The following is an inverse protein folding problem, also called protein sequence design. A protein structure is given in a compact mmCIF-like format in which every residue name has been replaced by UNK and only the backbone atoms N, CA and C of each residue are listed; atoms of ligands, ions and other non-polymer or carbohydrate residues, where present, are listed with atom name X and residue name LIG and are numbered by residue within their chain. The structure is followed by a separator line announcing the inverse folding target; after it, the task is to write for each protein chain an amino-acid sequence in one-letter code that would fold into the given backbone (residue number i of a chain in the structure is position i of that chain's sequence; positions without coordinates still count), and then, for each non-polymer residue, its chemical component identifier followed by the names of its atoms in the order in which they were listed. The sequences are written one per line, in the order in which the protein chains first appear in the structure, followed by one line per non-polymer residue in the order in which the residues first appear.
data_IF_921416834061
#
_entry.id   IF_921416834061
#
_cell.length_a   1.000
_cell.length_b   1.000
_cell.length_c   1.000
_cell.angle_alpha   90.00
_cell.angle_beta   90.00
_cell.angle_gamma   90.00
#
_symmetry.space_group_name_H-M   'P 1'
#
loop_
_entity.id
_entity.type
_entity.pdbx_description
1 polymer ?
#
# COMPACT_ATOMS: atom_id res chain seq x y z
N UNK A 1 -10.46 51.70 -119.59
CA UNK A 1 -10.88 50.01 -118.87
C UNK A 1 -11.87 49.35 -119.54
N UNK A 2 -11.42 47.90 -120.01
CA UNK A 2 -12.43 47.63 -120.79
C UNK A 2 -13.07 46.27 -120.04
N UNK A 3 -14.24 46.56 -119.67
CA UNK A 3 -15.01 45.54 -118.96
C UNK A 3 -15.21 44.25 -120.10
N UNK A 4 -15.34 43.22 -119.31
CA UNK A 4 -15.93 42.47 -120.69
C UNK A 4 -17.20 42.15 -120.61
N UNK A 5 -17.74 41.89 -121.78
CA UNK A 5 -19.22 41.47 -122.29
C UNK A 5 -20.65 41.52 -121.35
N UNK A 6 -20.20 40.63 -120.72
CA UNK A 6 -21.41 40.23 -119.93
C UNK A 6 -21.68 41.36 -119.07
N UNK A 7 -21.25 42.38 -118.70
CA UNK A 7 -21.15 43.38 -117.97
C UNK A 7 -21.46 45.00 -118.72
N UNK A 8 -20.71 44.84 -120.12
CA UNK A 8 -21.24 46.07 -120.72
C UNK A 8 -22.74 46.05 -121.27
N UNK A 9 -22.98 44.63 -121.80
CA UNK A 9 -24.24 44.50 -122.31
C UNK A 9 -25.56 44.62 -121.85
N UNK A 10 -25.31 44.69 -120.71
CA UNK A 10 -26.33 44.53 -119.72
C UNK A 10 -27.34 45.62 -119.07
N UNK A 11 -28.53 45.69 -119.30
CA UNK A 11 -29.63 46.87 -119.34
C UNK A 11 -30.16 46.38 -117.76
N UNK A 12 -30.94 47.54 -117.05
CA UNK A 12 -31.89 47.53 -115.75
C UNK A 12 -31.35 46.65 -114.30
N UNK A 13 -30.18 46.73 -114.35
CA UNK A 13 -28.90 46.18 -113.22
C UNK A 13 -29.22 47.52 -112.35
N UNK A 14 -28.33 47.18 -111.03
CA UNK A 14 -28.05 47.68 -110.09
C UNK A 14 -26.80 47.57 -109.30
N UNK A 15 -26.65 48.46 -109.47
CA UNK A 15 -24.56 48.23 -108.89
C UNK A 15 -24.40 49.11 -107.40
N UNK A 16 -23.15 47.86 -106.49
CA UNK A 16 -22.98 48.57 -105.46
C UNK A 16 -20.74 47.97 -105.47
N UNK A 17 -20.20 48.96 -104.84
CA UNK A 17 -18.87 49.04 -104.81
C UNK A 17 -18.74 49.06 -103.36
N UNK A 18 -17.35 47.90 -103.42
CA UNK A 18 -17.16 47.51 -101.86
C UNK A 18 -15.24 47.56 -101.73
N UNK A 19 -14.56 48.32 -101.13
CA UNK A 19 -12.98 48.78 -100.75
C UNK A 19 -12.67 47.52 -99.96
N UNK A 20 -12.20 46.35 -100.42
CA UNK A 20 -11.72 45.13 -99.96
C UNK A 20 -10.43 45.58 -99.03
N UNK A 21 -9.44 46.73 -99.91
CA UNK A 21 -8.50 46.83 -99.41
C UNK A 21 -8.00 48.20 -99.75
N UNK A 22 -7.24 49.05 -99.34
CA UNK A 22 -6.52 50.30 -99.77
C UNK A 22 -6.75 50.36 -101.43
N UNK A 23 -6.18 49.20 -102.11
CA UNK A 23 -6.03 48.90 -103.19
C UNK A 23 -6.75 48.27 -104.28
N UNK A 24 -7.92 47.62 -103.48
CA UNK A 24 -8.84 46.34 -104.42
C UNK A 24 -10.08 46.72 -104.15
N UNK A 25 -10.86 47.11 -104.61
CA UNK A 25 -12.78 47.25 -104.79
C UNK A 25 -13.53 46.91 -105.19
N UNK A 26 -14.09 45.92 -104.86
CA UNK A 26 -15.33 44.81 -105.54
C UNK A 26 -16.08 45.54 -106.37
N UNK A 27 -16.74 45.82 -107.56
CA UNK A 27 -18.28 45.86 -107.84
C UNK A 27 -18.90 44.87 -107.83
N UNK A 28 -20.34 44.86 -107.52
CA UNK A 28 -20.93 43.93 -107.39
C UNK A 28 -22.40 44.31 -108.06
N UNK A 29 -22.54 43.50 -109.10
CA UNK A 29 -23.49 43.74 -110.13
C UNK A 29 -25.02 42.80 -109.61
N UNK A 30 -26.12 43.23 -109.61
CA UNK A 30 -27.13 42.72 -109.26
C UNK A 30 -28.01 42.69 -110.68
N UNK A 31 -28.60 41.83 -110.47
CA UNK A 31 -30.09 41.68 -111.99
C UNK A 31 -29.87 42.24 -113.32
N UNK A 32 -30.95 42.55 -113.97
CA UNK A 32 -30.50 42.83 -115.65
C UNK A 32 -30.78 42.01 -116.23
N UNK A 33 -30.88 42.65 -117.34
CA UNK A 33 -31.49 41.69 -118.35
C UNK A 33 -30.16 42.00 -119.90
N UNK A 34 -29.73 40.61 -120.11
CA UNK A 34 -29.19 40.41 -121.55
C UNK A 34 -29.17 39.15 -122.02
N UNK A 35 -30.20 38.78 -122.88
CA UNK A 35 -29.93 37.64 -123.81
C UNK A 35 -29.95 35.90 -123.54
N UNK A 36 -29.07 35.92 -122.24
CA UNK A 36 -29.30 34.03 -121.44
C UNK A 36 -28.04 34.52 -120.40
N UNK A 37 -28.31 35.40 -119.11
CA UNK A 37 -27.54 34.95 -117.75
C UNK A 37 -28.22 36.22 -117.04
N UNK A 38 -29.01 35.30 -115.53
CA UNK A 38 -29.60 36.36 -114.94
C UNK A 38 -28.36 36.29 -113.28
N UNK A 39 -27.06 36.07 -113.30
CA UNK A 39 -26.62 36.01 -112.28
C UNK A 39 -25.98 36.91 -111.87
N UNK A 40 -25.85 37.23 -110.72
CA UNK A 40 -24.80 38.12 -109.97
C UNK A 40 -24.09 38.52 -110.22
N UNK A 41 -22.82 39.33 -110.74
CA UNK A 41 -20.99 39.00 -110.96
C UNK A 41 -20.76 40.36 -109.83
N UNK A 42 -19.65 39.41 -109.44
CA UNK A 42 -18.75 40.41 -108.82
C UNK A 42 -17.49 40.90 -109.39
N UNK A 43 -17.12 41.94 -109.68
CA UNK A 43 -15.88 42.36 -110.30
C UNK A 43 -14.96 43.26 -109.42
N UNK A 44 -13.12 42.60 -109.75
CA UNK A 44 -12.75 43.49 -108.91
C UNK A 44 -11.95 44.00 -109.68
N UNK A 45 -11.73 45.63 -109.49
CA UNK A 45 -11.33 46.73 -109.65
C UNK A 45 -9.93 47.00 -108.85
N UNK A 46 -8.74 46.31 -109.22
CA UNK A 46 -7.29 46.56 -108.45
C UNK A 46 -6.47 47.03 -109.48
N UNK A 47 -6.08 48.14 -108.85
CA UNK A 47 -5.12 49.61 -108.81
C UNK A 47 -3.75 48.51 -108.92
N UNK A 48 -2.82 48.87 -110.12
CA UNK A 48 -1.88 47.96 -110.36
C UNK A 48 -0.38 49.20 -110.02
N UNK A 49 0.66 48.79 -109.47
CA UNK A 49 1.83 50.09 -109.31
C UNK A 49 2.44 50.84 -110.31
N UNK A 50 1.80 49.90 -111.52
CA UNK A 50 2.00 50.64 -112.75
C UNK A 50 1.05 51.81 -113.38
N UNK A 51 0.37 52.62 -112.18
CA UNK A 51 -0.98 53.45 -112.14
C UNK A 51 -2.08 53.49 -113.21
N UNK A 52 -2.31 51.95 -113.64
CA UNK A 52 -3.03 51.37 -114.29
C UNK A 52 -4.05 50.58 -113.57
N UNK A 53 -5.26 50.50 -113.83
CA UNK A 53 -6.73 49.59 -113.76
C UNK A 53 -6.73 47.77 -114.23
N UNK A 54 -6.53 47.56 -113.12
CA UNK A 54 -6.71 45.92 -113.67
C UNK A 54 -8.12 45.31 -113.42
N UNK A 55 -9.06 45.07 -114.10
CA UNK A 55 -10.33 44.06 -114.21
C UNK A 55 -10.27 43.02 -114.34
N UNK A 56 -11.00 41.74 -113.35
CA UNK A 56 -11.49 40.52 -112.98
C UNK A 56 -12.69 40.45 -113.01
N UNK A 57 -13.16 39.14 -113.63
CA UNK A 57 -14.38 38.62 -112.97
C UNK A 57 -14.63 37.73 -112.02
N UNK A 58 -14.83 37.97 -110.62
CA UNK A 58 -15.02 37.01 -109.93
C UNK A 58 -16.26 36.11 -109.95
N UNK A 59 -16.26 34.90 -109.91
CA UNK A 59 -17.09 33.89 -109.99
C UNK A 59 -17.61 33.82 -108.53
N UNK A 60 -18.82 33.70 -108.52
CA UNK A 60 -19.68 33.64 -106.57
C UNK A 60 -19.09 32.32 -106.24
N UNK A 61 -18.98 31.35 -106.34
CA UNK A 61 -18.42 29.85 -105.63
C UNK A 61 -16.96 30.27 -105.30
N UNK A 62 -16.22 31.48 -106.16
CA UNK A 62 -14.50 31.66 -105.36
C UNK A 62 -14.19 33.22 -104.80
N UNK A 63 -16.13 33.54 -104.36
CA UNK A 63 -15.93 35.04 -103.47
C UNK A 63 -14.82 34.76 -102.21
N UNK A 64 -15.55 34.20 -101.54
CA UNK A 64 -15.45 34.06 -100.04
C UNK A 64 -13.65 33.48 -99.89
N UNK A 65 -13.04 32.74 -101.11
CA UNK A 65 -11.34 32.62 -101.13
C UNK A 65 -10.84 33.35 -101.67
N UNK A 66 -11.38 34.42 -102.53
CA UNK A 66 -10.33 35.55 -103.03
C UNK A 66 -10.21 36.55 -102.61
N UNK A 67 -11.84 36.75 -101.37
CA UNK A 67 -11.50 37.44 -99.82
C UNK A 67 -10.27 37.29 -99.13
N UNK A 68 -10.31 36.00 -98.90
CA UNK A 68 -9.23 35.59 -97.85
C UNK A 68 -7.70 35.38 -98.31
N UNK A 69 -7.52 35.62 -99.80
CA UNK A 69 -6.41 35.92 -100.29
C UNK A 69 -6.21 37.33 -100.56
N UNK A 70 -7.30 37.87 -100.89
CA UNK A 70 -6.71 39.26 -100.89
C UNK A 70 -6.05 40.10 -99.17
N UNK A 71 -7.04 39.51 -98.43
CA UNK A 71 -6.43 39.93 -97.12
C UNK A 71 -5.49 39.87 -96.52
N UNK A 72 -4.84 38.08 -96.48
CA UNK A 72 -3.73 37.91 -96.54
C UNK A 72 -2.49 38.46 -97.09
N UNK A 73 -2.42 38.53 -98.29
CA UNK A 73 -1.43 39.28 -99.41
C UNK A 73 -1.26 40.54 -98.96
N UNK A 74 -2.18 41.45 -98.35
CA UNK A 74 -2.35 43.06 -98.22
C UNK A 74 -1.59 43.09 -96.78
N UNK A 75 -1.73 41.83 -96.08
CA UNK A 75 -0.92 42.04 -94.52
C UNK A 75 0.45 41.35 -95.07
N UNK A 76 0.56 40.64 -95.95
CA UNK A 76 2.18 40.14 -96.40
C UNK A 76 2.67 41.21 -96.71
N UNK A 77 2.07 42.15 -97.80
CA UNK A 77 2.43 43.25 -99.05
C UNK A 77 2.65 44.27 -97.77
N UNK A 78 1.85 44.72 -97.39
CA UNK A 78 2.04 46.04 -96.37
C UNK A 78 3.50 46.14 -95.13
N UNK A 79 4.26 45.51 -95.76
CA UNK A 79 5.69 45.45 -95.26
C UNK A 79 6.12 45.26 -93.29
N UNK A 80 4.81 45.38 -93.12
CA UNK A 80 4.70 44.86 -91.52
C UNK A 80 5.28 43.23 -91.03
N UNK A 81 5.50 42.58 -91.58
CA UNK A 81 6.04 41.33 -92.00
C UNK A 81 7.16 41.17 -91.15
N UNK A 82 7.86 42.42 -91.79
CA UNK A 82 9.32 42.05 -91.38
C UNK A 82 9.46 42.30 -89.51
N UNK A 83 8.99 43.35 -89.37
CA UNK A 83 8.96 44.19 -87.65
C UNK A 83 8.13 43.16 -87.38
N UNK A 84 6.77 42.70 -87.38
CA UNK A 84 6.22 41.90 -86.35
C UNK A 84 7.23 40.29 -86.07
N UNK A 85 7.48 39.57 -87.05
CA UNK A 85 8.37 38.65 -87.06
C UNK A 85 9.92 39.09 -86.00
N UNK A 86 10.59 40.05 -86.46
CA UNK A 86 11.35 40.61 -85.23
C UNK A 86 11.09 40.68 -83.98
N UNK A 87 9.99 41.42 -83.73
CA UNK A 87 9.60 41.65 -81.83
C UNK A 87 9.13 40.50 -81.82
N UNK A 88 8.42 39.41 -82.37
CA UNK A 88 7.81 38.15 -81.73
C UNK A 88 8.72 37.42 -81.98
N UNK A 89 10.17 37.27 -82.22
CA UNK A 89 11.90 36.96 -82.05
C UNK A 89 12.19 37.21 -80.59
N UNK A 90 12.55 38.73 -80.73
CA UNK A 90 12.63 39.57 -79.28
C UNK A 90 11.82 38.94 -77.95
N UNK A 91 10.76 39.13 -78.47
CA UNK A 91 9.72 38.58 -76.87
C UNK A 91 10.15 36.92 -76.86
N UNK A 92 10.14 36.02 -77.42
CA UNK A 92 10.27 34.53 -77.42
C UNK A 92 12.20 34.57 -76.74
N UNK A 93 12.89 35.30 -77.04
CA UNK A 93 14.39 35.60 -76.71
C UNK A 93 14.11 36.02 -75.02
N UNK A 94 13.36 36.85 -75.14
CA UNK A 94 13.27 37.59 -73.71
C UNK A 94 12.47 36.76 -72.74
N UNK A 95 11.75 36.34 -72.87
CA UNK A 95 10.96 34.63 -72.19
C UNK A 95 12.09 33.92 -72.11
N UNK A 96 12.80 33.54 -72.55
CA UNK A 96 13.87 32.59 -72.44
C UNK A 96 15.11 32.82 -71.72
N UNK A 97 15.40 34.17 -71.82
CA UNK A 97 15.98 34.67 -71.22
C UNK A 97 15.49 34.99 -69.42
N UNK A 98 14.40 35.33 -69.62
CA UNK A 98 13.93 35.34 -68.07
C UNK A 98 13.76 34.00 -67.09
N UNK A 99 13.87 33.01 -68.09
CA UNK A 99 13.70 31.62 -67.43
C UNK A 99 14.73 31.26 -67.17
N UNK A 100 16.00 31.42 -67.62
CA UNK A 100 17.65 31.12 -67.42
C UNK A 100 17.90 31.73 -67.02
N UNK A 101 17.70 33.08 -66.53
CA UNK A 101 18.03 34.18 -65.17
C UNK A 101 17.91 33.32 -63.49
N UNK A 102 16.05 32.89 -63.63
CA UNK A 102 15.29 32.84 -62.58
C UNK A 102 16.55 31.04 -62.01
N UNK A 103 16.25 30.23 -62.98
CA UNK A 103 17.09 28.56 -62.90
C UNK A 103 18.59 29.27 -62.60
N UNK A 104 19.01 30.03 -62.93
CA UNK A 104 20.62 30.19 -62.37
C UNK A 104 20.69 31.14 -61.12
N UNK A 105 19.35 31.69 -60.76
CA UNK A 105 18.88 32.24 -58.99
C UNK A 105 18.93 31.68 -57.99
N UNK A 106 18.22 30.34 -58.74
CA UNK A 106 17.51 29.00 -58.20
C UNK A 106 18.66 28.07 -57.72
N UNK A 107 19.66 27.82 -58.56
CA UNK A 107 20.68 26.80 -58.46
C UNK A 107 22.35 27.64 -57.39
N UNK A 108 21.93 28.32 -57.83
CA UNK A 108 23.17 29.93 -56.76
C UNK A 108 22.78 29.83 -55.67
N UNK A 109 21.68 30.15 -54.82
CA UNK A 109 20.97 29.78 -54.03
C UNK A 109 21.18 28.58 -53.54
N UNK A 110 20.64 27.81 -53.92
CA UNK A 110 20.71 26.25 -53.26
C UNK A 110 22.12 26.11 -53.08
N UNK A 111 23.11 26.10 -54.03
CA UNK A 111 24.38 26.00 -53.91
C UNK A 111 25.01 26.79 -52.58
N UNK A 112 24.34 27.71 -52.25
CA UNK A 112 24.90 28.80 -50.95
C UNK A 112 24.24 27.53 -50.14
N UNK A 113 22.70 27.82 -49.69
CA UNK A 113 22.40 26.52 -48.74
C UNK A 113 23.31 25.34 -48.34
N UNK A 114 24.08 24.58 -49.63
CA UNK A 114 24.20 23.66 -49.09
C UNK A 114 25.44 23.76 -48.73
N UNK A 115 26.86 24.67 -48.89
CA UNK A 115 27.82 24.80 -48.49
C UNK A 115 27.47 25.12 -47.38
N UNK A 116 26.36 26.04 -46.55
CA UNK A 116 26.71 26.12 -45.59
C UNK A 116 26.11 25.54 -44.29
N UNK A 117 25.21 24.63 -45.34
CA UNK A 117 24.59 23.25 -44.03
C UNK A 117 26.11 22.34 -44.19
N UNK A 118 27.03 22.70 -45.24
CA UNK A 118 27.85 21.40 -44.65
C UNK A 118 28.87 22.24 -43.60
N UNK A 119 29.02 23.37 -43.98
CA UNK A 119 29.76 24.22 -42.52
C UNK A 119 29.47 23.93 -41.48
N UNK A 120 28.37 24.27 -40.80
CA UNK A 120 27.14 24.01 -39.53
C UNK A 120 27.85 22.38 -39.28
N UNK A 121 27.37 21.25 -40.16
CA UNK A 121 27.65 20.00 -40.59
C UNK A 121 29.32 20.00 -39.79
N UNK A 122 29.96 20.41 -40.61
CA UNK A 122 32.10 20.19 -40.45
C UNK A 122 31.93 20.84 -38.71
N UNK A 123 31.51 21.78 -38.48
CA UNK A 123 31.27 22.51 -36.65
C UNK A 123 30.84 21.43 -35.88
N UNK A 124 29.92 20.84 -36.00
CA UNK A 124 29.13 20.37 -35.14
C UNK A 124 30.03 18.75 -34.93
N UNK A 125 30.84 18.21 -35.95
CA UNK A 125 31.33 17.30 -35.71
C UNK A 125 32.65 17.62 -35.24
N UNK A 126 33.16 19.11 -35.40
CA UNK A 126 34.71 19.24 -34.35
C UNK A 126 34.09 19.32 -33.27
N UNK A 127 33.25 19.86 -32.95
CA UNK A 127 31.97 20.51 -31.49
C UNK A 127 32.26 18.72 -31.07
N UNK A 128 31.67 17.96 -31.07
CA UNK A 128 31.12 16.38 -30.77
C UNK A 128 32.94 15.69 -30.59
N UNK A 129 33.62 15.72 -31.43
CA UNK A 129 34.93 15.47 -31.40
C UNK A 129 35.86 16.25 -29.60
N UNK A 130 35.66 17.60 -29.44
CA UNK A 130 35.80 17.88 -28.42
C UNK A 130 35.34 17.67 -27.69
N UNK A 131 33.82 17.54 -27.42
CA UNK A 131 32.94 17.04 -26.59
C UNK A 131 33.45 15.71 -26.15
N UNK A 132 33.63 14.98 -26.63
CA UNK A 132 34.06 13.47 -26.85
C UNK A 132 35.76 13.64 -26.22
N UNK A 133 36.29 14.21 -26.49
CA UNK A 133 37.41 14.08 -25.67
C UNK A 133 37.51 14.58 -24.60
N UNK A 134 36.84 15.86 -23.81
CA UNK A 134 36.63 16.81 -22.59
C UNK A 134 36.01 15.12 -21.94
N UNK A 135 35.56 14.76 -22.49
CA UNK A 135 34.62 13.25 -21.47
C UNK A 135 35.63 12.71 -21.52
N UNK A 136 36.06 11.89 -22.10
CA UNK A 136 37.55 11.12 -21.91
C UNK A 136 38.36 11.54 -20.76
N UNK A 137 38.92 12.77 -20.94
CA UNK A 137 40.03 13.17 -19.98
C UNK A 137 39.13 13.47 -18.84
N UNK A 138 38.10 13.60 -18.57
CA UNK A 138 37.19 13.75 -17.34
C UNK A 138 37.56 12.41 -16.69
N UNK A 139 36.95 11.62 -17.45
CA UNK A 139 36.88 9.95 -16.83
C UNK A 139 37.66 9.66 -16.86
N UNK A 140 38.88 9.47 -17.67
CA UNK A 140 40.48 9.31 -17.10
C UNK A 140 40.30 9.96 -15.56
N UNK A 141 40.92 11.65 -15.44
CA UNK A 141 40.58 12.25 -13.99
C UNK A 141 39.88 11.61 -12.92
N UNK A 142 38.76 11.28 -12.99
CA UNK A 142 38.06 10.30 -12.24
C UNK A 142 38.51 8.76 -11.77
N UNK A 143 38.94 8.20 -12.70
CA UNK A 143 39.32 6.79 -12.54
C UNK A 143 40.94 7.26 -11.86
N UNK A 144 41.85 7.87 -12.21
CA UNK A 144 43.13 8.11 -11.49
C UNK A 144 43.31 9.12 -10.20
N UNK A 145 41.91 9.80 -9.61
CA UNK A 145 41.23 10.01 -8.74
C UNK A 145 40.62 9.09 -7.50
N UNK A 146 39.69 8.04 -8.56
CA UNK A 146 39.59 7.06 -7.64
C UNK A 146 40.18 5.76 -7.23
N UNK A 147 41.71 6.11 -8.05
CA UNK A 147 42.53 4.92 -7.89
C UNK A 147 43.48 5.38 -6.53
N UNK A 148 43.29 7.25 -6.45
CA UNK A 148 44.25 7.72 -5.90
C UNK A 148 43.70 7.50 -4.01
N UNK A 149 42.84 8.07 -4.33
CA UNK A 149 41.27 7.38 -2.87
C UNK A 149 41.71 5.96 -2.17
N UNK A 150 41.58 5.18 -3.57
CA UNK A 150 41.61 3.80 -2.95
C UNK A 150 42.74 3.61 -2.41
N UNK A 151 44.09 3.85 -2.88
CA UNK A 151 45.28 4.31 -2.03
C UNK A 151 46.09 4.36 -0.78
N UNK A 152 45.30 5.66 -0.67
CA UNK A 152 45.01 6.34 0.56
C UNK A 152 44.10 5.82 1.45
N UNK A 153 43.00 5.40 1.11
CA UNK A 153 42.41 4.92 1.93
C UNK A 153 42.41 3.28 2.17
N UNK A 154 43.37 2.38 1.27
CA UNK A 154 43.88 1.12 1.55
C UNK A 154 44.70 1.22 2.69
N UNK A 155 45.64 2.19 2.60
CA UNK A 155 46.88 2.22 3.90
C UNK A 155 46.30 2.73 5.11
N UNK A 156 45.52 3.49 5.30
CA UNK A 156 44.79 4.29 6.36
C UNK A 156 44.18 3.38 7.15
N UNK A 157 43.16 2.96 6.43
CA UNK A 157 42.63 1.50 6.84
C UNK A 157 42.86 0.15 7.31
N UNK A 158 43.57 -0.31 6.53
CA UNK A 158 44.52 -1.63 6.62
C UNK A 158 45.13 -1.36 7.56
N UNK A 159 45.73 -0.10 8.43
CA UNK A 159 46.93 -0.17 9.61
C UNK A 159 45.59 0.06 10.56
N UNK A 160 44.25 0.55 10.18
CA UNK A 160 43.05 0.79 11.38
C UNK A 160 42.65 -0.74 11.36
N UNK A 161 42.72 -1.45 10.75
CA UNK A 161 42.32 -2.71 10.45
C UNK A 161 42.79 -3.87 11.30
N UNK A 162 44.24 -3.57 11.09
CA UNK A 162 44.89 -4.55 11.66
C UNK A 162 45.39 -4.27 13.06
N UNK A 163 45.08 -2.95 13.48
CA UNK A 163 44.73 -3.06 14.84
C UNK A 163 43.52 -3.01 15.53
N UNK A 164 42.48 -2.96 15.01
CA UNK A 164 41.18 -3.97 15.49
C UNK A 164 40.99 -5.25 15.53
N UNK A 165 41.83 -6.26 14.36
CA UNK A 165 42.07 -7.14 14.72
C UNK A 165 42.83 -7.55 15.48
N UNK A 166 43.76 -7.35 15.99
CA UNK A 166 44.75 -7.28 16.93
C UNK A 166 43.86 -7.04 18.42
N UNK A 167 42.88 -6.56 18.82
CA UNK A 167 42.31 -5.83 19.93
C UNK A 167 41.20 -6.86 20.13
N UNK A 168 40.51 -7.56 18.65
CA UNK A 168 39.62 -8.42 19.17
C UNK A 168 40.33 -9.79 19.54
N UNK A 169 41.70 -10.01 18.73
CA UNK A 169 42.63 -11.37 19.36
C UNK A 169 42.39 -11.37 20.32
N UNK A 170 43.12 -10.46 21.03
CA UNK A 170 43.73 -9.92 22.59
C UNK A 170 41.87 -9.98 23.58
N UNK A 171 40.95 -8.98 22.93
CA UNK A 171 39.73 -9.26 23.86
C UNK A 171 39.42 -11.12 23.64
N UNK A 172 39.48 -11.86 22.19
CA UNK A 172 38.92 -13.16 22.41
C UNK A 172 39.63 -14.24 22.98
N UNK A 173 41.07 -13.62 23.07
CA UNK A 173 41.88 -14.22 24.39
C UNK A 173 41.32 -14.73 25.57
N UNK A 174 41.14 -13.61 26.15
CA UNK A 174 40.42 -13.28 27.90
C UNK A 174 39.22 -13.50 27.92
N UNK A 175 38.19 -13.82 27.18
CA UNK A 175 36.81 -14.30 26.64
C UNK A 175 37.13 -15.85 26.74
N UNK A 176 37.90 -16.68 26.14
CA UNK A 176 37.88 -17.93 26.16
C UNK A 176 38.78 -18.30 27.62
N UNK A 177 39.53 -17.77 28.44
CA UNK A 177 40.11 -17.73 29.62
C UNK A 177 38.81 -17.65 30.89
N UNK A 178 38.33 -16.76 30.42
CA UNK A 178 37.33 -16.25 31.50
C UNK A 178 35.60 -17.79 31.46
N UNK A 179 35.78 -17.69 30.41
CA UNK A 179 35.29 -19.37 29.81
C UNK A 179 35.33 -20.64 30.54
N UNK A 180 37.20 -20.53 30.19
CA UNK A 180 37.64 -22.06 30.73
C UNK A 180 37.29 -21.57 32.28
N UNK A 181 37.69 -20.78 33.26
CA UNK A 181 37.47 -20.20 34.81
C UNK A 181 35.68 -20.91 34.80
N UNK A 182 34.61 -20.11 34.30
CA UNK A 182 33.49 -20.23 34.67
C UNK A 182 33.35 -22.04 34.59
N UNK A 183 34.03 -22.48 33.54
CA UNK A 183 33.49 -24.39 33.24
C UNK A 183 34.26 -24.81 34.44
N UNK A 184 35.30 -24.53 34.85
CA UNK A 184 36.08 -25.19 35.84
C UNK A 184 34.95 -24.97 37.12
N UNK A 185 34.86 -23.56 37.83
CA UNK A 185 33.91 -23.34 38.79
C UNK A 185 32.25 -24.25 38.43
N UNK A 186 32.11 -24.66 37.73
CA UNK A 186 31.09 -24.94 37.44
C UNK A 186 31.10 -26.19 38.02
N UNK A 187 31.77 -27.38 37.51
CA UNK A 187 32.19 -28.42 37.67
C UNK A 187 32.74 -28.43 39.14
N UNK A 188 33.24 -27.67 39.89
CA UNK A 188 33.25 -28.04 41.17
C UNK A 188 32.61 -27.29 41.95
N UNK A 189 31.14 -26.85 41.84
CA UNK A 189 30.52 -26.38 42.39
C UNK A 189 29.17 -27.79 42.45
N UNK A 190 29.51 -28.49 41.35
CA UNK A 190 28.55 -29.89 40.94
C UNK A 190 29.40 -30.48 42.00
N UNK A 191 30.26 -30.62 42.03
CA UNK A 191 31.19 -31.82 43.05
C UNK A 191 30.18 -31.43 44.78
N UNK A 192 30.25 -30.28 44.76
CA UNK A 192 29.99 -29.86 46.39
C UNK A 192 28.67 -29.85 46.17
N UNK A 193 27.91 -29.70 45.34
CA UNK A 193 26.47 -30.20 45.66
C UNK A 193 26.05 -31.82 45.97
N UNK A 194 26.89 -32.42 45.13
CA UNK A 194 26.64 -33.54 45.46
C UNK A 194 27.01 -34.50 46.38
N UNK A 195 28.33 -33.89 47.07
CA UNK A 195 28.71 -33.62 48.64
C UNK A 195 27.71 -34.15 49.57
N UNK A 196 26.93 -32.41 49.24
CA UNK A 196 26.27 -31.48 50.37
C UNK A 196 24.75 -32.86 50.45
N UNK A 197 24.76 -33.23 49.07
CA UNK A 197 23.16 -34.21 49.18
C UNK A 197 23.64 -35.36 49.76
N UNK A 198 24.79 -36.01 49.65
CA UNK A 198 25.19 -37.30 50.39
C UNK A 198 24.97 -37.05 51.67
N UNK A 199 25.51 -36.11 52.44
CA UNK A 199 25.17 -35.75 53.86
C UNK A 199 24.32 -35.49 54.26
N UNK A 200 23.30 -35.16 53.31
CA UNK A 200 21.98 -35.01 54.18
C UNK A 200 21.04 -35.76 53.56
N UNK A 201 21.44 -36.82 53.09
CA UNK A 201 20.61 -38.37 52.70
C UNK A 201 21.52 -39.28 53.61
N UNK A 202 21.90 -39.20 54.49
CA UNK A 202 22.72 -39.76 55.15
C UNK A 202 22.27 -39.57 56.93
N UNK A 203 22.04 -38.21 57.14
CA UNK A 203 21.63 -37.35 58.19
C UNK A 203 20.05 -38.18 58.34
N UNK A 204 19.19 -37.34 57.22
CA UNK A 204 17.84 -37.89 56.91
C UNK A 204 18.07 -39.64 57.24
N UNK A 205 18.35 -40.29 57.20
CA UNK A 205 18.54 -42.29 57.10
C UNK A 205 18.25 -42.17 59.04
N UNK A 206 19.47 -41.65 59.33
CA UNK A 206 19.93 -41.23 60.53
C UNK A 206 18.66 -41.05 61.75
N UNK A 207 18.20 -39.52 61.28
CA UNK A 207 16.89 -39.33 62.20
C UNK A 207 15.66 -40.72 61.80
N UNK A 208 15.50 -40.97 60.39
CA UNK A 208 14.69 -42.25 60.38
C UNK A 208 15.22 -43.03 61.44
N UNK A 209 15.95 -43.49 61.71
CA UNK A 209 16.47 -44.46 62.45
C UNK A 209 15.60 -44.22 64.08
N UNK A 210 16.28 -43.27 63.85
CA UNK A 210 16.19 -42.83 65.96
C UNK A 210 14.62 -43.03 66.28
N UNK A 211 13.67 -42.34 64.98
CA UNK A 211 12.08 -42.51 64.90
C UNK A 211 11.29 -44.02 65.25
N UNK A 212 12.26 -44.98 64.48
CA UNK A 212 11.73 -46.01 64.40
C UNK A 212 11.89 -46.64 65.98
N UNK A 213 13.10 -46.37 66.48
CA UNK A 213 13.46 -46.64 67.72
C UNK A 213 12.60 -46.19 68.86
N UNK A 214 11.92 -45.05 68.71
CA UNK A 214 11.58 -44.25 69.81
C UNK A 214 9.94 -44.67 69.02
N UNK A 215 9.86 -45.23 68.29
CA UNK A 215 8.50 -45.99 68.46
C UNK A 215 7.74 -46.92 69.02
N UNK A 216 9.34 -48.01 68.72
CA UNK A 216 9.21 -48.98 69.21
C UNK A 216 9.49 -49.53 70.69
N UNK A 217 10.06 -48.33 71.54
CA UNK A 217 10.07 -48.24 72.90
C UNK A 217 8.78 -47.90 73.22
N UNK A 218 7.74 -46.93 72.45
CA UNK A 218 7.02 -46.22 73.26
C UNK A 218 5.65 -47.40 72.97
N UNK A 219 5.53 -48.48 71.64
CA UNK A 219 4.65 -49.60 71.76
C UNK A 219 5.02 -50.26 73.03
N UNK A 220 6.16 -50.45 73.73
CA UNK A 220 6.55 -51.23 74.48
C UNK A 220 6.00 -50.87 75.61
N UNK A 221 6.68 -49.42 75.60
CA UNK A 221 5.57 -48.73 77.04
C UNK A 221 3.90 -48.67 77.05
N UNK A 222 3.32 -48.71 76.24
CA UNK A 222 1.92 -48.82 76.07
C UNK A 222 1.61 -49.90 76.30
N UNK A 223 2.32 -51.25 75.44
CA UNK A 223 1.43 -52.96 75.98
C UNK A 223 1.99 -53.27 77.64
N UNK A 224 2.89 -52.14 78.58
CA UNK A 224 3.10 -52.72 79.67
C UNK A 224 1.66 -51.23 80.71
N UNK A 225 1.30 -50.65 79.96
CA UNK A 225 0.10 -50.16 80.82
C UNK A 225 -1.30 -50.60 80.48
N UNK A 226 -1.36 -50.89 78.89
CA UNK A 226 -1.98 -51.80 78.96
C UNK A 226 -2.57 -53.54 79.64
N UNK A 227 -1.83 -53.66 80.06
CA UNK A 227 -1.57 -55.13 80.94
C UNK A 227 -1.80 -54.50 82.39
N UNK A 228 -1.93 -53.27 83.11
CA UNK A 228 -1.87 -53.27 84.04
C UNK A 228 -3.24 -52.39 84.00
N UNK A 229 -3.61 -51.43 83.10
CA UNK A 229 -5.29 -51.48 82.83
C UNK A 229 -6.12 -52.25 83.05
N UNK A 230 -5.44 -53.38 82.01
CA UNK A 230 -6.73 -54.47 82.59
C UNK A 230 -7.13 -55.18 83.89
N UNK A 231 -5.21 -55.19 84.38
CA UNK A 231 -5.78 -55.87 86.02
C UNK A 231 -6.32 -54.67 86.92
N UNK A 232 -6.32 -53.45 86.98
CA UNK A 232 -7.11 -52.41 87.53
C UNK A 232 -8.26 -52.91 87.34
N UNK A 233 -8.78 -52.93 85.72
CA UNK A 233 -10.14 -52.73 85.39
C UNK A 233 -11.03 -54.09 85.86
N UNK A 234 -9.87 -54.97 86.11
CA UNK A 234 -10.73 -56.15 86.59
C UNK A 234 -10.96 -56.59 88.32
N UNK A 235 -10.09 -55.63 88.73
CA UNK A 235 -10.28 -55.36 90.08
C UNK A 235 -11.64 -54.88 90.48
N UNK A 236 -11.39 -53.65 89.78
CA UNK A 236 -12.83 -52.28 89.73
C UNK A 236 -14.10 -52.87 89.54
N UNK A 237 -14.28 -54.06 88.49
CA UNK A 237 -15.41 -54.69 88.52
C UNK A 237 -15.34 -55.92 89.49
N UNK A 238 -15.12 -56.36 89.75
CA UNK A 238 -15.18 -57.30 91.30
C UNK A 238 -15.60 -56.54 92.65
N UNK A 239 -14.77 -55.40 92.38
CA UNK A 239 -15.03 -54.53 93.81
C UNK A 239 -16.72 -54.32 93.28
N UNK A 240 -16.88 -53.47 92.27
CA UNK A 240 -18.52 -53.13 91.91
C UNK A 240 -19.72 -54.30 92.31
N UNK A 241 -19.52 -55.78 91.74
CA UNK A 241 -19.94 -57.09 92.20
C UNK A 241 -20.35 -57.31 93.18
N UNK A 242 -18.74 -57.34 94.27
CA UNK A 242 -19.39 -57.31 95.96
C UNK A 242 -19.92 -56.22 96.56
N UNK A 243 -19.80 -54.89 96.33
CA UNK A 243 -20.40 -53.74 96.31
C UNK A 243 -21.71 -53.90 95.77
N UNK A 244 -22.15 -54.44 95.11
CA UNK A 244 -24.09 -54.32 94.26
C UNK A 244 -24.63 -56.17 95.54
N UNK A 245 -23.70 -56.71 95.62
CA UNK A 245 -23.99 -57.90 96.42
C UNK A 245 -24.50 -57.21 98.08
N UNK A 246 -23.40 -56.27 98.59
CA UNK A 246 -24.13 -55.22 100.18
C UNK A 246 -25.23 -54.79 99.88
N UNK A 247 -25.09 -53.82 98.91
CA UNK A 247 -26.53 -53.28 98.71
C UNK A 247 -27.32 -54.10 98.65
N UNK A 248 -27.75 -55.17 98.17
CA UNK A 248 -29.08 -56.31 98.27
C UNK A 248 -28.95 -56.69 99.49
N UNK A 249 -28.41 -56.99 99.87
CA UNK A 249 -28.42 -57.86 101.59
C UNK A 249 -28.89 -56.71 102.43
N UNK A 250 -28.36 -55.29 102.45
CA UNK A 250 -28.71 -54.39 103.08
C UNK A 250 -30.15 -53.75 102.83
N UNK A 251 -30.55 -53.33 101.61
CA UNK A 251 -31.88 -53.46 101.29
C UNK A 251 -33.09 -54.42 101.87
N UNK A 252 -32.69 -55.99 101.64
CA UNK A 252 -33.19 -57.14 102.56
C UNK A 252 -33.78 -57.02 103.53
N UNK A 253 -32.13 -56.13 104.51
CA UNK A 253 -32.66 -56.12 105.95
C UNK A 253 -33.52 -54.78 106.55
N UNK A 254 -33.32 -53.87 105.58
CA UNK A 254 -34.06 -52.55 105.14
C UNK A 254 -35.80 -53.20 105.48
N UNK A 255 -35.81 -53.93 104.35
CA UNK A 255 -37.48 -53.92 103.97
C UNK A 255 -37.71 -55.45 105.37
N UNK A 256 -37.19 -56.06 105.61
CA UNK A 256 -37.86 -56.89 107.17
C UNK A 256 -37.80 -55.58 108.13
N UNK A 257 -36.83 -54.82 108.44
CA UNK A 257 -37.23 -54.12 109.62
C UNK A 257 -38.44 -53.31 109.33
N UNK A 258 -38.59 -52.56 108.24
CA UNK A 258 -40.18 -51.78 107.63
C UNK A 258 -41.11 -53.10 107.88
N UNK A 259 -41.08 -54.42 108.01
CA UNK A 259 -42.10 -55.29 107.67
C UNK A 259 -42.31 -55.25 109.80
N UNK A 260 -41.58 -55.51 110.35
CA UNK A 260 -41.22 -55.74 111.75
C UNK A 260 -42.31 -54.63 112.20
N UNK A 261 -41.75 -52.83 111.85
CA UNK A 261 -42.36 -51.62 112.22
C UNK A 261 -43.73 -51.77 111.70
N UNK A 262 -43.95 -51.94 110.84
CA UNK A 262 -45.58 -51.90 110.66
C UNK A 262 -46.58 -52.66 110.88
N UNK A 263 -45.64 -54.30 111.56
CA UNK A 263 -46.73 -54.91 112.39
C UNK A 263 -46.97 -54.35 113.48
N UNK A 264 -45.50 -54.01 114.45
CA UNK A 264 -45.60 -53.21 115.18
C UNK A 264 -47.02 -52.04 115.77
N UNK A 265 -46.61 -51.02 114.17
CA UNK A 265 -47.75 -49.94 114.17
C UNK A 265 -49.33 -50.77 113.89
N UNK A 266 -49.53 -51.47 113.74
CA UNK A 266 -51.03 -52.13 113.33
C UNK A 266 -51.18 -52.66 115.07
N UNK A 267 -50.68 -53.23 115.90
CA UNK A 267 -50.73 -54.04 117.25
C UNK A 267 -51.15 -52.62 118.01
N UNK A 268 -50.20 -51.41 117.75
CA UNK A 268 -51.13 -50.14 118.59
C UNK A 268 -52.05 -49.55 118.44
N UNK A 269 -52.32 -49.45 116.93
CA UNK A 269 -53.91 -48.68 116.37
C UNK A 269 -55.09 -49.58 116.66
N UNK A 270 -54.87 -50.59 117.37
CA UNK A 270 -56.16 -51.73 117.95
C UNK A 270 -56.58 -51.68 119.24
N UNK A 271 -55.97 -50.58 119.83
CA UNK A 271 -56.03 -50.17 121.21
C UNK A 271 -57.55 -49.42 121.56
N UNK A 272 -58.44 -49.37 122.04
CA UNK A 272 -59.67 -48.33 122.21
C UNK A 272 -58.83 -47.55 124.08
N UNK A 273 -58.42 -46.46 123.54
CA UNK A 273 -58.46 -45.17 124.44
C UNK A 273 -59.36 -44.90 124.82
N UNK A 274 -60.02 -45.49 126.03
CA UNK A 274 -61.38 -44.86 127.00
C UNK A 274 -60.40 -44.15 128.58
N UNK A 275 -60.72 -42.71 128.49
CA UNK A 275 -60.31 -41.82 129.10
C UNK A 275 -59.71 -42.30 131.08
N UNK A 276 -59.21 -42.27 131.66
CA UNK A 276 -58.90 -42.50 132.79
C UNK A 276 -58.96 -40.60 133.40
N UNK A 277 -59.99 -40.48 134.18
CA UNK A 277 -60.41 -39.32 135.44
C UNK A 277 -58.98 -39.63 136.23
N UNK A 278 -58.60 -38.68 136.93
CA UNK A 278 -57.09 -38.60 137.84
C UNK A 278 -56.93 -39.04 139.41
N UNK A 279 -56.10 -39.94 139.54
CA UNK A 279 -55.64 -39.67 140.70
C UNK A 279 -54.27 -40.28 140.57
N UNK A 280 -52.98 -39.81 141.26
CA UNK A 280 -52.87 -38.88 142.31
C UNK A 280 -51.95 -39.16 143.43
N UNK A 281 -50.64 -38.39 142.89
CA UNK A 281 -49.17 -38.41 143.60
C UNK A 281 -48.91 -36.91 144.24
N UNK A 282 -49.46 -36.91 145.13
CA UNK A 282 -48.85 -35.88 145.99
C UNK A 282 -47.07 -35.91 146.41
N UNK A 283 -46.13 -34.70 146.29
CA UNK A 283 -44.88 -34.83 147.25
C UNK A 283 -44.78 -33.21 147.75
N UNK A 284 -44.90 -32.85 149.14
CA UNK A 284 -45.01 -31.87 149.81
C UNK A 284 -43.02 -31.51 149.74
N UNK A 285 -42.74 -30.35 149.34
CA UNK A 285 -40.91 -29.94 149.87
C UNK A 285 -41.39 -28.71 150.03
N UNK A 286 -41.15 -27.80 151.35
CA UNK A 286 -40.67 -26.77 151.08
C UNK A 286 -39.46 -26.63 151.06
N UNK A 287 -38.66 -25.11 150.29
CA UNK A 287 -37.47 -24.51 150.39
C UNK A 287 -37.64 -22.91 149.84
N UNK A 288 -37.93 -22.10 151.32
CA UNK A 288 -38.78 -20.92 151.36
C UNK A 288 -37.52 -19.59 150.72
N UNK A 289 -38.00 -18.21 150.61
CA UNK A 289 -39.15 -17.72 150.06
C UNK A 289 -39.51 -16.70 149.42
N UNK A 290 -40.28 -16.24 148.68
CA UNK A 290 -40.24 -14.81 148.23
C UNK A 290 -39.42 -13.66 149.07
N UNK A 291 -39.01 -13.10 147.42
CA UNK A 291 -38.61 -11.48 147.55
C UNK A 291 -38.62 -11.22 146.27
N UNK A 292 -39.71 -10.07 146.02
CA UNK A 292 -39.22 -8.75 145.53
C UNK A 292 -37.86 -8.29 143.83
N UNK A 293 -37.93 -7.86 142.92
CA UNK A 293 -39.52 -7.10 142.66
C UNK A 293 -38.58 -6.43 141.19
N UNK A 294 -39.45 -5.73 140.05
CA UNK A 294 -39.41 -4.87 139.23
C UNK A 294 -38.11 -5.14 138.29
N UNK A 295 -38.24 -5.01 136.64
CA UNK A 295 -38.17 -3.90 135.67
C UNK A 295 -38.28 -3.80 134.75
N UNK A 296 -39.25 -3.72 133.13
CA UNK A 296 -39.00 -2.77 132.19
C UNK A 296 -37.90 -3.40 131.04
N UNK A 297 -38.30 -3.44 129.65
CA UNK A 297 -39.36 -3.16 128.88
C UNK A 297 -38.13 -2.71 127.58
N UNK A 298 -38.46 -3.21 126.21
CA UNK A 298 -39.00 -2.39 125.16
C UNK A 298 -39.05 -3.33 124.03
N UNK A 299 -40.34 -3.51 123.15
CA UNK A 299 -41.03 -3.37 121.75
C UNK A 299 -39.32 -3.68 120.84
N UNK A 300 -40.01 -4.44 119.78
CA UNK A 300 -40.06 -4.03 117.97
C UNK A 300 -39.30 -4.84 117.14
N UNK A 301 -39.87 -5.23 115.94
CA UNK A 301 -40.74 -5.51 115.22
C UNK A 301 -40.82 -6.06 114.03
N UNK A 302 -41.39 -6.25 112.95
CA UNK A 302 -41.97 -6.62 111.86
C UNK A 302 -40.77 -7.14 110.80
N UNK A 303 -40.53 -7.87 109.66
CA UNK A 303 -41.73 -8.46 109.15
C UNK A 303 -41.29 -10.34 108.41
#
# INVERSE_FOLDING_TARGET
INLPDNVTIRYYHSLSVWSVTPTTNWIIEFGGGAGSSIDTAVIELRYTSDNDWSTSVIRLDQYQDQLRRRILSDWENLGLSKEVQLLRGHLQEREREFYEEQLQREIKEKEQIQQDREKEQQQLLQEKATLSQQLDDATTRLLEQAEKDKSTVELEDYEKLKAKVAEILEEKTQVEEKKQIITEDYEKLKLKVADLLEEKEEQYLKEKQIIINDNQNLKTDISEKDKVIAKLTSQVKEQSQNEKQIITDLKEKELYIAKLVKERQERVLKQPIKETSSIGLQFNYLIPSMGKLFMYMYMYRCE
#
